data_IF_360943179685
#
_entry.id   IF_360943179685
#
_cell.length_a   1.000
_cell.length_b   1.000
_cell.length_c   1.000
_cell.angle_alpha   90.00
_cell.angle_beta   90.00
_cell.angle_gamma   90.00
#
_symmetry.space_group_name_H-M   'P 1'
#
loop_
_entity.id
_entity.type
_entity.pdbx_description
1 polymer ?
#
# COMPACT_ATOMS: atom_id res chain seq x y z
N UNK A 1 5.53 -22.32 -35.92
CA UNK A 1 5.26 -21.89 -35.30
C UNK A 1 4.42 -22.50 -33.96
N UNK A 2 5.33 -22.67 -32.46
CA UNK A 2 5.00 -22.95 -31.11
C UNK A 2 3.58 -22.78 -30.55
N UNK A 3 2.86 -24.05 -30.20
CA UNK A 3 1.41 -23.76 -29.51
C UNK A 3 1.65 -23.55 -28.88
N UNK A 4 2.71 -22.77 -27.85
CA UNK A 4 3.08 -22.63 -26.94
C UNK A 4 2.63 -21.14 -27.19
N UNK A 5 3.26 -20.16 -28.79
CA UNK A 5 2.66 -19.23 -28.66
C UNK A 5 1.73 -18.83 -29.15
N UNK A 6 0.95 -19.50 -29.42
CA UNK A 6 -0.26 -19.05 -29.75
C UNK A 6 -1.59 -18.76 -28.73
N UNK A 7 -1.15 -20.36 -27.35
CA UNK A 7 -1.50 -20.07 -25.94
C UNK A 7 -1.58 -19.05 -25.61
N UNK A 8 -0.23 -18.24 -25.39
CA UNK A 8 0.04 -17.28 -24.81
C UNK A 8 -0.47 -15.68 -25.41
N UNK A 9 -0.52 -15.94 -26.97
CA UNK A 9 -1.31 -14.89 -27.68
C UNK A 9 -2.97 -14.84 -27.05
N UNK A 10 -3.13 -16.35 -27.19
CA UNK A 10 -4.98 -16.06 -26.59
C UNK A 10 -5.02 -16.10 -25.32
N UNK A 11 -4.36 -16.07 -24.18
CA UNK A 11 -4.29 -15.39 -23.07
C UNK A 11 -4.33 -14.18 -22.75
N UNK A 12 -3.26 -13.54 -23.53
CA UNK A 12 -3.21 -11.92 -23.38
C UNK A 12 -4.52 -11.33 -24.21
N UNK A 13 -5.05 -11.68 -24.99
CA UNK A 13 -6.20 -11.24 -25.90
C UNK A 13 -7.22 -11.53 -24.85
N UNK A 14 -7.13 -12.60 -24.42
CA UNK A 14 -8.78 -12.60 -23.55
C UNK A 14 -8.69 -11.79 -21.81
N UNK A 15 -7.74 -11.60 -21.87
CA UNK A 15 -7.20 -10.72 -20.45
C UNK A 15 -7.83 -9.35 -20.88
N UNK A 16 -6.84 -8.73 -21.81
CA UNK A 16 -6.94 -7.16 -22.34
C UNK A 16 -8.55 -7.49 -23.13
N UNK A 17 -9.28 -8.17 -23.75
CA UNK A 17 -10.84 -8.46 -23.56
C UNK A 17 -11.87 -7.49 -22.47
N UNK A 18 -11.22 -9.10 -21.95
CA UNK A 18 -12.01 -8.82 -20.26
C UNK A 18 -12.06 -7.28 -19.62
N UNK A 19 -10.29 -6.83 -19.56
CA UNK A 19 -10.23 -5.60 -19.09
C UNK A 19 -11.13 -4.17 -19.86
N UNK A 20 -11.19 -4.16 -20.95
CA UNK A 20 -12.00 -3.52 -21.59
C UNK A 20 -13.66 -3.60 -21.57
N UNK A 21 -13.95 -4.79 -21.38
CA UNK A 21 -15.59 -5.06 -21.46
C UNK A 21 -15.92 -4.77 -20.12
N UNK A 22 -14.72 -4.58 -18.89
CA UNK A 22 -15.33 -4.03 -17.41
C UNK A 22 -15.06 -2.24 -17.68
N UNK A 23 -14.13 -1.95 -18.27
CA UNK A 23 -14.36 -0.31 -18.27
C UNK A 23 -14.94 -0.16 -19.46
N UNK A 24 -15.67 -0.47 -20.49
CA UNK A 24 -17.10 -0.11 -20.91
C UNK A 24 -18.18 -0.41 -20.28
N UNK A 25 -18.51 -1.45 -19.52
CA UNK A 25 -19.06 -1.73 -18.60
C UNK A 25 -19.55 -0.47 -18.15
N UNK A 26 -18.56 -0.19 -17.13
CA UNK A 26 -18.00 1.25 -15.83
C UNK A 26 -18.80 2.57 -16.62
N UNK A 27 -18.19 2.74 -18.12
CA UNK A 27 -18.62 3.98 -18.48
C UNK A 27 -20.37 3.80 -19.25
N UNK A 28 -20.43 3.23 -19.13
CA UNK A 28 -21.92 2.90 -20.17
C UNK A 28 -22.98 3.02 -18.76
N UNK A 29 -23.30 2.56 -17.13
CA UNK A 29 -23.53 2.89 -16.23
C UNK A 29 -23.77 4.45 -15.77
N UNK A 30 -22.93 5.38 -16.83
CA UNK A 30 -23.29 6.76 -16.17
C UNK A 30 -23.83 7.48 -17.04
N UNK A 31 -24.34 7.07 -17.85
CA UNK A 31 -25.68 7.85 -18.68
C UNK A 31 -26.62 7.24 -19.23
N UNK A 32 -27.34 5.92 -18.18
CA UNK A 32 -28.97 6.47 -18.54
C UNK A 32 -29.43 6.78 -17.41
N UNK A 33 -29.51 7.64 -17.74
CA UNK A 33 -30.82 8.19 -16.77
C UNK A 33 -32.25 9.15 -17.60
N UNK A 34 -32.79 7.60 -18.08
CA UNK A 34 -33.97 8.07 -18.36
C UNK A 34 -34.99 8.87 -17.18
N UNK A 35 -35.75 9.83 -17.73
CA UNK A 35 -36.33 10.68 -17.49
C UNK A 35 -37.60 10.17 -17.39
N UNK A 36 -38.77 9.90 -16.49
CA UNK A 36 -39.97 9.31 -17.17
C UNK A 36 -40.84 8.45 -15.46
N UNK A 37 -41.48 9.06 -15.06
CA UNK A 37 -42.78 8.71 -14.62
C UNK A 37 -42.66 8.63 -12.70
N UNK A 38 -43.45 9.35 -11.99
CA UNK A 38 -43.34 8.83 -10.60
C UNK A 38 -44.61 8.14 -10.22
N UNK A 39 -44.06 6.64 -10.15
CA UNK A 39 -45.29 5.77 -9.69
C UNK A 39 -44.94 5.41 -8.71
N UNK A 40 -45.89 5.69 -7.62
CA UNK A 40 -46.26 4.68 -6.47
C UNK A 40 -45.52 4.24 -5.70
N UNK A 41 -44.58 4.14 -4.37
CA UNK A 41 -43.83 3.92 -3.52
C UNK A 41 -44.98 2.69 -3.44
N UNK A 42 -45.05 1.27 -3.56
CA UNK A 42 -45.44 0.30 -3.16
C UNK A 42 -44.52 -0.60 -2.56
N UNK A 43 -44.84 -1.14 -1.23
CA UNK A 43 -44.28 -2.31 -0.65
C UNK A 43 -42.97 -2.45 -0.41
N UNK A 44 -42.31 -1.68 1.00
CA UNK A 44 -41.43 -2.21 1.62
C UNK A 44 -41.05 -3.27 1.86
N UNK A 45 -39.73 -3.62 1.47
CA UNK A 45 -38.88 -4.72 1.26
C UNK A 45 -36.93 -4.59 0.74
N UNK A 46 -36.67 -3.46 0.94
CA UNK A 46 -35.54 -2.93 0.51
C UNK A 46 -35.11 -2.58 1.98
N UNK A 47 -34.06 -3.50 3.11
CA UNK A 47 -32.68 -2.95 3.66
C UNK A 47 -33.34 -1.94 4.70
N UNK A 48 -33.11 -2.05 5.62
CA UNK A 48 -33.36 -1.02 7.06
C UNK A 48 -31.41 -0.28 7.14
N UNK A 49 -31.36 0.91 7.51
CA UNK A 49 -30.15 1.49 7.73
C UNK A 49 -28.88 0.76 7.89
N UNK A 50 -28.63 -0.78 8.16
CA UNK A 50 -27.91 -1.75 8.52
C UNK A 50 -27.76 -1.95 7.45
N UNK A 51 -27.90 -2.36 5.64
CA UNK A 51 -27.91 -2.80 4.78
C UNK A 51 -27.37 -1.27 4.01
N UNK A 52 -27.21 -0.30 4.50
CA UNK A 52 -26.70 0.67 4.29
C UNK A 52 -25.21 0.29 4.71
N UNK A 53 -25.16 0.53 5.87
CA UNK A 53 -23.94 0.08 6.80
C UNK A 53 -22.96 -1.03 6.45
N UNK A 54 -23.75 -2.18 6.16
CA UNK A 54 -22.85 -2.81 5.72
C UNK A 54 -22.08 -3.03 3.89
N UNK A 55 -22.83 -2.23 3.32
CA UNK A 55 -22.05 -1.72 2.72
C UNK A 55 -20.83 -1.07 1.98
N UNK A 56 -21.66 0.51 3.55
CA UNK A 56 -20.22 1.36 3.73
C UNK A 56 -19.01 0.36 4.32
N UNK A 57 -19.35 -0.04 5.16
CA UNK A 57 -18.21 -1.13 5.90
C UNK A 57 -17.27 -2.04 4.61
N UNK A 58 -17.61 -2.66 3.69
CA UNK A 58 -17.51 -3.63 3.22
C UNK A 58 -16.45 -2.64 2.22
N UNK A 59 -16.88 -1.19 1.46
CA UNK A 59 -16.82 -0.80 0.71
C UNK A 59 -15.04 -0.01 1.69
N UNK A 60 -15.40 0.47 2.56
CA UNK A 60 -13.88 0.57 3.52
C UNK A 60 -12.72 -0.28 3.47
N UNK A 61 -13.15 -1.40 3.79
CA UNK A 61 -12.81 -2.36 4.26
C UNK A 61 -11.47 -2.86 2.83
N UNK A 62 -12.19 -2.89 1.71
CA UNK A 62 -11.63 -3.00 0.17
C UNK A 62 -10.69 -2.18 0.46
N UNK A 63 -11.00 -0.36 0.35
CA UNK A 63 -10.16 0.46 0.12
C UNK A 63 -8.68 0.42 1.10
N UNK A 64 -9.10 0.05 2.27
CA UNK A 64 -7.31 -0.43 2.98
C UNK A 64 -6.74 -1.44 2.56
N UNK A 65 -7.71 -2.90 2.23
CA UNK A 65 -7.13 -4.00 1.62
C UNK A 65 -6.13 -2.99 0.39
N UNK A 66 -6.86 -2.61 -0.63
CA UNK A 66 -5.65 -1.97 -1.83
C UNK A 66 -4.93 -1.47 -1.24
N UNK A 67 -5.01 -0.17 -0.48
CA UNK A 67 -4.16 0.36 -0.01
C UNK A 67 -2.78 -0.02 0.85
N UNK A 68 -3.48 -1.10 1.17
CA UNK A 68 -1.92 -2.07 2.19
C UNK A 68 -1.42 -3.00 1.08
N UNK A 69 -2.07 -3.62 -0.07
CA UNK A 69 -1.48 -4.26 -1.35
C UNK A 69 -0.72 -3.41 -2.04
N UNK A 70 -1.27 -2.08 -2.73
CA UNK A 70 -0.21 -1.34 -2.89
C UNK A 70 0.69 -0.94 -2.40
N UNK A 71 1.06 -0.89 -0.80
CA UNK A 71 2.20 -0.31 -0.49
C UNK A 71 3.48 -1.68 -0.15
N UNK A 72 2.81 -3.01 -0.51
CA UNK A 72 3.74 -4.00 -0.44
C UNK A 72 4.53 -4.26 -1.92
N UNK A 73 3.99 -3.00 -2.63
CA UNK A 73 5.47 -3.34 -3.90
C UNK A 73 6.37 -3.03 -3.40
N UNK A 74 7.66 -3.97 -3.65
CA UNK A 74 8.96 -4.22 -3.19
C UNK A 74 9.89 -3.09 -3.72
N UNK A 75 10.30 -2.30 -2.39
CA UNK A 75 11.06 -1.36 -3.04
C UNK A 75 12.40 -1.73 -3.98
N UNK A 76 12.83 0.11 -4.80
CA UNK A 76 13.62 -0.65 -5.67
C UNK A 76 14.86 -1.22 -5.18
N UNK A 77 15.79 -2.46 -6.17
CA UNK A 77 17.25 -2.90 -5.72
C UNK A 77 18.04 -2.27 -4.77
N UNK A 78 18.06 -1.18 -4.99
CA UNK A 78 19.67 0.25 -3.94
C UNK A 78 18.38 0.14 -2.57
N UNK A 79 17.26 0.04 -2.14
CA UNK A 79 16.55 0.54 -1.01
C UNK A 79 16.98 -1.32 -0.21
N UNK A 80 16.51 -2.49 -1.32
CA UNK A 80 16.57 -3.82 -1.02
C UNK A 80 17.78 -4.01 0.07
N UNK A 81 18.56 -3.20 -1.06
CA UNK A 81 20.61 -3.83 -0.27
C UNK A 81 20.99 -3.01 0.75
N UNK A 82 20.15 -1.95 0.92
CA UNK A 82 20.14 -1.79 2.29
C UNK A 82 19.74 -2.00 3.40
N UNK A 83 18.81 -2.65 3.36
CA UNK A 83 17.49 -3.40 3.72
C UNK A 83 18.12 -4.37 5.07
N UNK A 84 17.99 -3.61 6.78
CA UNK A 84 17.99 -4.65 7.83
C UNK A 84 17.09 -5.64 7.81
N UNK A 85 17.71 -6.53 8.60
CA UNK A 85 16.46 -7.45 9.32
C UNK A 85 15.37 -7.58 9.80
N UNK A 86 15.25 -6.21 10.71
CA UNK A 86 14.20 -5.63 11.15
C UNK A 86 13.37 -5.33 9.92
N UNK A 87 13.69 -4.12 9.10
CA UNK A 87 13.07 -3.78 7.79
C UNK A 87 12.76 -5.43 7.17
N UNK A 88 13.24 -6.60 6.77
CA UNK A 88 12.74 -7.71 6.25
C UNK A 88 11.88 -8.01 7.02
N UNK A 89 11.67 -8.20 8.50
CA UNK A 89 10.57 -9.32 9.27
C UNK A 89 9.43 -7.85 9.39
N UNK A 90 9.51 -6.66 9.47
CA UNK A 90 8.31 -6.19 9.44
C UNK A 90 7.65 -6.00 7.85
N UNK A 91 8.26 -5.91 6.98
CA UNK A 91 7.68 -6.48 5.57
C UNK A 91 6.84 -7.73 5.29
N UNK A 92 7.51 -8.62 5.90
CA UNK A 92 6.58 -10.06 6.28
C UNK A 92 5.70 -10.34 7.00
N UNK A 93 5.76 -9.51 8.19
CA UNK A 93 4.41 -9.05 9.16
C UNK A 93 3.60 -7.98 8.42
N UNK A 94 3.85 -7.05 7.65
CA UNK A 94 2.70 -6.65 6.35
C UNK A 94 2.12 -7.32 5.55
N UNK A 95 2.87 -8.45 5.02
CA UNK A 95 2.58 -9.31 3.93
C UNK A 95 1.53 -10.45 4.55
N UNK A 96 1.64 -10.92 5.80
CA UNK A 96 0.69 -11.42 6.09
C UNK A 96 -0.67 -10.98 6.93
N UNK A 97 -0.23 -10.02 7.22
CA UNK A 97 -1.60 -9.11 7.35
C UNK A 97 -2.40 -8.81 6.58
N UNK A 98 -1.99 -9.09 5.31
CA UNK A 98 -2.14 -8.40 3.63
C UNK A 98 -3.16 -9.42 3.48
N UNK A 99 -2.50 -11.25 3.72
CA UNK A 99 -2.83 -12.24 3.29
C UNK A 99 -4.46 -12.96 4.19
N UNK A 100 -3.97 -12.26 5.77
CA UNK A 100 -5.17 -12.83 6.25
C UNK A 100 -6.11 -11.49 6.63
N UNK A 101 -6.12 -10.53 6.10
CA UNK A 101 -7.08 -9.39 5.68
C UNK A 101 -8.15 -10.04 4.43
N UNK A 102 -7.20 -10.60 3.69
CA UNK A 102 -7.90 -11.18 2.01
C UNK A 102 -9.03 -12.35 2.54
N UNK A 103 -8.41 -13.31 3.33
CA UNK A 103 -8.91 -14.57 4.03
C UNK A 103 -9.97 -14.30 4.56
N UNK A 104 -10.20 -13.19 5.52
CA UNK A 104 -11.52 -13.31 6.40
C UNK A 104 -12.22 -11.99 5.33
N UNK A 105 -12.02 -11.08 4.32
CA UNK A 105 -12.69 -10.63 3.51
C UNK A 105 -13.85 -11.43 2.71
N UNK A 106 -12.88 -12.66 2.13
CA UNK A 106 -13.86 -13.59 1.64
C UNK A 106 -15.01 -13.76 2.24
N UNK A 107 -15.00 -14.28 3.23
CA UNK A 107 -15.74 -15.04 4.10
C UNK A 107 -16.91 -13.97 5.50
N UNK A 108 -16.77 -12.55 5.04
CA UNK A 108 -17.36 -11.32 6.02
C UNK A 108 -18.89 -11.46 4.99
N UNK A 109 -19.42 -10.94 5.88
CA UNK A 109 -21.13 -10.77 5.23
C UNK A 109 -21.37 -9.56 6.00
N UNK A 110 -21.03 -9.22 7.34
CA UNK A 110 -21.49 -8.40 8.21
C UNK A 110 -20.88 -7.24 8.26
N UNK A 111 -21.05 -5.98 9.06
CA UNK A 111 -20.16 -4.75 9.39
C UNK A 111 -19.07 -4.83 10.16
N UNK A 112 -19.51 -5.49 11.15
CA UNK A 112 -18.36 -6.25 12.11
C UNK A 112 -17.24 -6.77 11.61
N UNK A 113 -17.68 -7.88 10.93
CA UNK A 113 -16.58 -8.16 10.42
C UNK A 113 -15.67 -7.62 9.22
N UNK A 114 -16.24 -7.37 8.03
CA UNK A 114 -15.55 -5.81 7.33
C UNK A 114 -14.72 -4.82 8.59
N UNK A 115 -15.08 -4.62 9.26
CA UNK A 115 -14.26 -3.91 10.31
C UNK A 115 -13.18 -4.32 11.10
N UNK A 116 -13.12 -5.74 11.09
CA UNK A 116 -12.23 -6.54 11.37
C UNK A 116 -11.20 -6.75 10.41
N UNK A 117 -11.08 -6.95 9.22
CA UNK A 117 -10.80 -6.51 7.51
C UNK A 117 -9.74 -5.47 8.08
N UNK A 118 -10.85 -4.09 7.98
CA UNK A 118 -10.00 -2.94 8.09
C UNK A 118 -9.13 -2.92 9.26
N UNK A 119 -9.28 -3.12 10.35
CA UNK A 119 -8.25 -3.65 11.47
C UNK A 119 -7.12 -4.14 11.25
N UNK A 120 -6.90 -5.35 10.71
CA UNK A 120 -5.60 -6.24 10.05
C UNK A 120 -5.52 -5.40 8.98
N UNK A 121 -5.92 -4.60 8.28
CA UNK A 121 -5.24 -3.87 6.84
C UNK A 121 -4.62 -2.68 7.60
N UNK A 122 -5.37 -1.98 8.53
CA UNK A 122 -4.68 -0.81 9.21
C UNK A 122 -3.54 -1.37 9.80
N UNK A 123 -3.30 -2.67 10.57
CA UNK A 123 -2.29 -3.38 11.53
C UNK A 123 -0.55 -3.28 10.50
N UNK A 124 -1.45 -3.78 8.93
CA UNK A 124 -0.35 -4.13 7.84
C UNK A 124 0.54 -2.70 7.52
N UNK A 125 -0.35 -2.09 7.43
CA UNK A 125 0.26 -0.54 7.40
C UNK A 125 0.84 0.11 8.37
N UNK A 126 1.10 -0.21 9.58
CA UNK A 126 1.72 0.40 10.42
C UNK A 126 3.47 -0.64 10.22
N UNK A 127 3.28 -1.89 10.10
CA UNK A 127 4.36 -2.43 10.01
C UNK A 127 4.99 -2.07 8.84
N UNK A 128 4.33 -1.52 7.01
CA UNK A 128 4.97 -0.91 6.00
C UNK A 128 5.21 0.26 6.95
N UNK A 129 5.08 0.95 7.79
CA UNK A 129 5.59 2.60 7.95
C UNK A 129 6.83 2.03 8.72
N UNK A 130 6.56 1.27 9.79
CA UNK A 130 7.86 0.54 10.50
C UNK A 130 9.20 0.28 9.62
N UNK A 131 8.54 -0.66 8.43
CA UNK A 131 9.80 -1.20 7.18
C UNK A 131 10.23 -0.01 6.63
N UNK A 132 9.29 1.08 6.09
CA UNK A 132 9.89 2.04 5.32
C UNK A 132 10.91 3.38 6.20
N UNK A 133 10.32 3.46 7.68
CA UNK A 133 11.52 4.24 8.48
C UNK A 133 12.57 3.43 8.65
N UNK A 134 13.02 1.65 9.03
CA UNK A 134 13.87 1.38 8.81
C UNK A 134 15.17 1.09 7.70
N UNK A 135 14.14 1.16 6.04
CA UNK A 135 14.79 1.35 5.08
C UNK A 135 14.69 3.24 5.01
N UNK A 136 14.58 4.11 5.35
CA UNK A 136 14.58 5.60 5.27
C UNK A 136 15.43 6.01 6.04
N UNK A 137 15.75 5.34 7.01
CA UNK A 137 16.76 5.51 8.14
C UNK A 137 17.90 4.49 8.06
N UNK A 138 19.45 4.92 7.93
CA UNK A 138 20.61 4.29 8.52
C UNK A 138 19.77 4.30 10.06
N UNK A 139 19.76 2.44 10.22
CA UNK A 139 19.36 2.59 11.93
C UNK A 139 20.54 3.07 12.20
N UNK A 140 20.80 4.06 12.71
CA UNK A 140 22.23 4.58 13.58
C UNK A 140 23.26 3.46 13.27
N UNK A 141 24.11 4.34 12.04
CA UNK A 141 25.57 4.41 11.82
C UNK A 141 25.91 5.09 13.78
N UNK A 142 25.52 4.63 14.48
CA UNK A 142 25.77 4.68 15.94
C UNK A 142 27.17 3.33 16.17
N UNK A 143 28.45 3.57 16.31
CA UNK A 143 29.21 2.45 16.76
C UNK A 143 29.68 1.54 15.78
N UNK A 144 30.30 1.19 14.96
CA UNK A 144 31.84 0.56 15.03
C UNK A 144 32.23 0.98 13.58
N UNK A 145 32.70 2.13 13.59
CA UNK A 145 34.15 2.82 12.74
C UNK A 145 35.22 2.43 13.90
N UNK A 146 36.50 1.73 13.84
CA UNK A 146 37.11 1.90 14.83
C UNK A 146 37.97 3.45 14.60
N UNK A 147 37.85 4.28 16.09
CA UNK A 147 37.94 5.47 15.85
C UNK A 147 39.75 5.58 15.85
N UNK A 148 39.91 5.81 14.82
CA UNK A 148 41.10 5.92 14.40
C UNK A 148 41.81 7.20 15.34
N UNK A 149 42.76 7.06 16.29
CA UNK A 149 43.16 8.21 17.37
C UNK A 149 43.41 9.42 16.15
N UNK A 150 42.74 10.52 17.21
CA UNK A 150 42.60 12.01 16.91
C UNK A 150 44.08 12.89 17.07
N UNK A 151 45.01 11.48 16.28
CA UNK A 151 46.39 12.41 16.16
C UNK A 151 46.69 13.41 14.65
N UNK A 152 45.78 12.84 13.91
CA UNK A 152 45.95 13.63 12.55
C UNK A 152 44.90 14.72 12.37
N UNK A 153 45.24 15.45 13.59
CA UNK A 153 44.53 16.91 13.17
C UNK A 153 45.96 17.56 13.42
N UNK A 154 46.38 17.72 12.65
CA UNK A 154 47.67 18.58 12.28
C UNK A 154 47.07 19.99 12.77
N UNK A 155 47.75 20.75 14.03
CA UNK A 155 46.63 22.06 14.46
C UNK A 155 48.25 23.18 13.32
N UNK A 156 46.66 23.72 12.74
CA UNK A 156 46.57 25.20 12.23
C UNK A 156 47.50 26.40 13.07
N UNK A 157 48.33 26.34 13.93
CA UNK A 157 48.77 27.33 14.91
C UNK A 157 49.82 28.34 13.69
N UNK A 158 49.65 29.74 13.78
CA UNK A 158 50.16 30.56 13.16
C UNK A 158 49.33 31.82 12.82
N UNK A 159 48.82 32.48 14.12
CA UNK A 159 49.73 33.66 14.61
C UNK A 159 49.68 34.76 14.12
N UNK A 160 49.38 35.59 14.47
CA UNK A 160 50.23 37.25 13.85
C UNK A 160 48.96 38.02 13.42
N UNK A 161 48.11 39.07 13.63
CA UNK A 161 48.40 39.91 14.47
C UNK A 161 48.45 41.46 14.12
N UNK A 162 48.25 42.08 14.08
CA UNK A 162 48.35 44.09 13.67
C UNK A 162 47.02 44.84 12.77
N UNK A 163 46.10 45.46 13.28
CA UNK A 163 46.30 47.13 13.60
C UNK A 163 46.89 47.80 12.99
N UNK A 164 45.95 48.81 13.10
CA UNK A 164 45.83 50.35 12.40
C UNK A 164 45.70 50.93 11.39
N UNK A 165 44.86 51.91 10.99
CA UNK A 165 45.05 53.02 9.93
C UNK A 165 44.53 52.77 8.61
N UNK A 166 44.11 53.67 8.21
CA UNK A 166 43.55 54.97 7.81
C UNK A 166 42.26 55.71 7.39
#
# INVERSE_FOLDING_TARGET
MGSTGFMIALSVLLIVGAVAGVVARRRAGRTRRPAGRPGRPGRSGASGPSGLSDLDAEAEANHWLIRLGGGLVPPGARAWAGADEAAGRALTSAAECHRAARDRLSGARTAGEYEEVTRVAKEGLEHLRSARAALGQPASAAVDGPALPRAARVPAAGAGCAVTSR
#
